data_IF_386474045311
#
_entry.id   IF_386474045311
#
_cell.length_a   1.000
_cell.length_b   1.000
_cell.length_c   1.000
_cell.angle_alpha   90.00
_cell.angle_beta   90.00
_cell.angle_gamma   90.00
#
_symmetry.space_group_name_H-M   'P 1'
#
loop_
_entity.id
_entity.type
_entity.pdbx_description
1 polymer ?
#
# COMPACT_ATOMS: atom_id res chain seq x y z
N UNK A 1 21.59 -23.25 -7.92
CA UNK A 1 21.85 -23.08 -6.54
C UNK A 1 23.13 -22.07 -6.32
N UNK A 2 24.17 -21.91 -7.44
CA UNK A 2 25.11 -20.75 -7.25
C UNK A 2 24.83 -19.40 -7.41
N UNK A 3 23.56 -18.82 -7.89
CA UNK A 3 23.00 -17.23 -8.01
C UNK A 3 23.24 -16.98 -6.54
N UNK A 4 22.52 -17.11 -5.40
CA UNK A 4 22.30 -16.94 -4.53
C UNK A 4 23.75 -16.69 -3.44
N UNK A 5 24.81 -17.04 -3.58
CA UNK A 5 26.23 -17.33 -3.13
C UNK A 5 26.98 -15.95 -3.75
N UNK A 6 26.24 -15.97 -5.13
CA UNK A 6 27.18 -14.70 -5.94
C UNK A 6 26.91 -13.22 -5.07
N UNK A 7 25.43 -13.50 -5.11
CA UNK A 7 24.69 -11.89 -4.66
C UNK A 7 24.94 -11.73 -3.14
N UNK A 8 25.07 -12.82 -2.02
CA UNK A 8 25.76 -12.22 -0.99
C UNK A 8 27.08 -12.06 -0.73
N UNK A 9 27.70 -12.62 -1.72
CA UNK A 9 29.31 -12.11 -1.62
C UNK A 9 28.89 -10.35 -2.36
N UNK A 10 28.28 -10.56 -3.15
CA UNK A 10 28.35 -8.68 -3.87
C UNK A 10 27.79 -7.70 -2.30
N UNK A 11 26.50 -8.24 -1.80
CA UNK A 11 26.10 -7.41 -0.79
C UNK A 11 27.17 -6.86 0.55
N UNK A 12 27.88 -8.42 0.89
CA UNK A 12 28.79 -7.92 1.74
C UNK A 12 29.96 -7.07 0.98
N UNK A 13 30.40 -7.21 0.06
CA UNK A 13 31.52 -6.34 -0.66
C UNK A 13 30.68 -4.83 -0.38
N UNK A 14 29.81 -4.83 -0.81
CA UNK A 14 29.11 -3.39 -0.55
C UNK A 14 28.92 -3.27 0.51
N UNK A 15 28.58 -3.73 1.70
CA UNK A 15 28.61 -3.37 3.07
C UNK A 15 29.89 -2.89 3.25
N UNK A 16 31.24 -3.83 3.12
CA UNK A 16 32.28 -3.28 3.77
C UNK A 16 33.34 -2.02 3.27
N UNK A 17 32.24 -1.39 1.72
CA UNK A 17 32.69 -0.19 1.09
C UNK A 17 31.81 0.71 1.99
N UNK A 18 30.49 0.90 2.81
CA UNK A 18 29.83 1.47 3.09
C UNK A 18 28.86 1.97 1.74
N UNK A 19 28.90 0.99 0.67
CA UNK A 19 27.66 1.28 -0.45
C UNK A 19 26.17 0.23 -0.33
N UNK A 20 26.25 -0.22 1.00
CA UNK A 20 25.33 -0.71 0.34
C UNK A 20 24.09 -0.29 0.79
N UNK A 21 23.72 0.73 1.24
CA UNK A 21 22.79 1.77 1.43
C UNK A 21 22.64 2.72 0.10
N UNK A 22 21.49 2.59 -0.81
CA UNK A 22 21.64 3.23 -1.93
C UNK A 22 20.52 4.33 -2.00
N UNK A 23 19.11 3.86 -1.13
CA UNK A 23 17.75 4.34 -1.11
C UNK A 23 17.95 4.41 0.54
N UNK A 24 17.22 5.72 1.29
CA UNK A 24 16.93 6.48 2.12
C UNK A 24 15.26 6.82 1.69
N UNK A 25 14.40 5.49 2.93
CA UNK A 25 12.84 6.34 3.17
C UNK A 25 12.53 7.03 4.20
N UNK A 26 12.01 8.06 4.07
CA UNK A 26 11.86 9.20 5.02
C UNK A 26 10.23 9.66 5.42
N UNK A 27 10.16 9.24 6.80
CA UNK A 27 8.52 9.09 7.25
C UNK A 27 8.70 9.96 8.24
N UNK A 28 7.18 10.25 8.49
CA UNK A 28 7.34 11.03 9.51
C UNK A 28 6.70 10.75 10.82
N UNK A 29 7.36 10.50 12.46
CA UNK A 29 7.31 10.21 13.45
C UNK A 29 6.47 10.88 14.52
N UNK A 30 6.39 12.11 14.81
CA UNK A 30 5.56 12.87 15.65
C UNK A 30 4.97 13.49 15.17
N UNK A 31 3.75 13.52 15.45
CA UNK A 31 1.96 14.33 15.69
C UNK A 31 2.50 15.83 16.29
N UNK A 32 2.39 17.15 15.95
CA UNK A 32 2.86 18.01 16.68
C UNK A 32 1.13 18.69 16.93
N UNK A 33 0.85 18.45 18.32
CA UNK A 33 -0.99 18.71 18.43
C UNK A 33 -1.23 20.26 18.78
N UNK A 34 -0.21 21.30 18.51
CA UNK A 34 -0.22 22.46 18.98
C UNK A 34 -0.14 23.45 17.52
N UNK A 35 0.59 22.54 16.51
CA UNK A 35 0.83 23.71 15.37
C UNK A 35 -0.41 22.88 14.22
N UNK A 36 -0.54 21.68 14.40
CA UNK A 36 -1.67 20.77 13.56
C UNK A 36 -0.87 19.87 11.98
N UNK A 37 0.88 20.04 12.68
CA UNK A 37 1.53 19.21 11.40
C UNK A 37 1.93 18.10 11.84
N UNK A 38 2.60 17.09 10.84
CA UNK A 38 3.49 15.98 11.38
C UNK A 38 4.57 16.88 11.16
N UNK A 39 5.90 15.81 11.94
CA UNK A 39 7.21 16.49 12.39
C UNK A 39 7.77 14.77 12.73
N UNK A 40 9.52 15.54 12.66
CA UNK A 40 10.55 14.39 13.37
C UNK A 40 10.35 13.65 11.65
N UNK A 41 11.10 13.46 10.99
CA UNK A 41 11.37 13.22 9.79
C UNK A 41 12.46 12.32 10.13
N UNK A 42 12.21 10.93 9.88
CA UNK A 42 13.39 9.88 10.57
C UNK A 42 13.25 8.62 9.06
N UNK A 43 14.77 8.72 8.78
CA UNK A 43 15.08 7.61 7.86
C UNK A 43 15.12 6.13 8.03
N UNK A 44 14.89 5.31 7.01
CA UNK A 44 14.74 3.67 6.76
C UNK A 44 15.98 3.72 5.98
N UNK A 45 17.01 3.13 6.11
CA UNK A 45 17.88 3.03 5.03
C UNK A 45 17.12 1.40 4.35
N UNK A 46 17.91 1.27 2.49
CA UNK A 46 17.90 -0.01 2.45
C UNK A 46 18.71 0.20 1.14
N UNK A 47 18.80 -1.18 0.58
CA UNK A 47 19.35 -1.34 -0.64
C UNK A 47 18.19 -1.84 -2.21
N UNK A 48 17.96 -1.36 -3.09
CA UNK A 48 17.60 -1.00 -4.00
C UNK A 48 17.74 -2.46 -4.61
N UNK A 49 19.19 -2.97 -4.97
CA UNK A 49 19.00 -4.65 -5.12
C UNK A 49 18.35 -5.10 -4.19
N UNK A 50 18.33 -5.09 -3.43
CA UNK A 50 17.59 -6.88 -1.97
C UNK A 50 16.37 -5.91 -2.18
N UNK A 51 15.69 -4.75 -2.30
CA UNK A 51 14.07 -4.43 -2.83
C UNK A 51 13.93 -4.95 -4.10
N UNK A 52 14.22 -4.94 -5.42
CA UNK A 52 13.66 -4.66 -6.59
C UNK A 52 13.50 -6.09 -6.15
N UNK A 53 14.33 -7.06 -6.09
CA UNK A 53 14.76 -8.64 -6.20
C UNK A 53 13.67 -8.94 -5.39
N UNK A 54 12.86 -8.71 -4.19
CA UNK A 54 11.73 -9.18 -3.45
C UNK A 54 10.57 -8.64 -3.98
N UNK A 55 10.45 -7.45 -4.74
CA UNK A 55 9.35 -7.00 -4.91
C UNK A 55 9.78 -6.20 -6.45
N UNK A 56 8.29 -6.56 -7.13
CA UNK A 56 7.83 -6.08 -8.40
C UNK A 56 7.40 -4.04 -8.14
N UNK A 57 6.89 -3.93 -7.01
CA UNK A 57 6.36 -2.83 -6.75
C UNK A 57 7.32 -2.32 -6.32
N UNK A 58 8.79 -2.47 -5.19
CA UNK A 58 9.75 -1.46 -5.16
C UNK A 58 10.64 -1.18 -6.82
N UNK A 59 10.54 -2.39 -7.75
CA UNK A 59 11.18 -2.29 -9.00
C UNK A 59 10.82 -1.87 -9.92
N UNK A 60 9.17 -1.41 -9.78
CA UNK A 60 8.28 -0.14 -10.37
C UNK A 60 9.14 0.79 -9.75
N UNK A 61 8.51 0.88 -8.29
CA UNK A 61 8.67 2.44 -7.63
C UNK A 61 10.16 2.71 -7.93
N UNK A 62 11.20 2.11 -8.04
CA UNK A 62 12.84 2.63 -8.10
C UNK A 62 12.99 2.60 -9.57
N UNK A 63 11.63 2.68 -10.72
CA UNK A 63 13.03 2.89 -12.31
C UNK A 63 12.72 4.54 -11.93
N UNK A 64 13.44 4.88 -12.82
CA UNK A 64 14.08 6.20 -13.37
C UNK A 64 12.70 7.60 -13.81
N UNK A 65 11.36 6.23 -14.07
CA UNK A 65 10.49 7.11 -14.76
C UNK A 65 9.03 6.89 -14.41
N UNK A 66 8.26 6.73 -13.08
CA UNK A 66 7.54 6.69 -12.44
C UNK A 66 6.93 6.72 -10.86
N UNK A 67 7.11 7.93 -10.32
CA UNK A 67 6.37 7.45 -9.18
C UNK A 67 4.67 7.62 -9.41
N UNK A 68 4.29 6.66 -9.63
CA UNK A 68 2.99 6.91 -10.00
C UNK A 68 1.77 6.92 -8.52
N UNK A 69 2.71 6.25 -7.74
CA UNK A 69 1.81 6.65 -6.31
C UNK A 69 2.31 8.08 -5.91
N UNK A 70 0.79 9.17 -5.70
CA UNK A 70 0.72 10.34 -4.74
C UNK A 70 1.55 9.97 -3.61
N UNK A 71 1.02 9.09 -2.60
CA UNK A 71 2.13 8.72 -1.20
C UNK A 71 3.69 9.06 -1.37
N UNK A 72 4.24 8.87 -2.13
CA UNK A 72 5.60 8.91 -2.69
C UNK A 72 6.57 9.76 -3.15
N UNK A 73 6.81 10.78 -2.27
CA UNK A 73 7.57 11.89 -3.54
C UNK A 73 9.28 12.10 -3.42
N UNK A 74 10.18 11.67 -4.43
CA UNK A 74 11.27 12.04 -4.08
C UNK A 74 12.05 13.07 -3.92
N UNK A 75 12.80 13.43 -3.37
CA UNK A 75 13.49 14.52 -2.76
C UNK A 75 14.77 15.34 -3.04
N UNK A 76 15.51 15.87 -3.20
CA UNK A 76 17.05 16.38 -3.31
C UNK A 76 17.51 17.33 -1.99
N UNK A 77 16.88 17.80 -1.46
CA UNK A 77 17.13 18.87 -0.17
C UNK A 77 15.92 18.76 0.79
N UNK A 78 16.90 18.63 1.72
CA UNK A 78 16.31 18.52 3.17
C UNK A 78 15.18 19.61 3.92
N UNK A 79 15.87 21.07 3.38
CA UNK A 79 15.31 22.26 3.41
C UNK A 79 13.46 22.16 3.07
N UNK A 80 12.80 21.42 2.26
CA UNK A 80 11.47 21.27 1.78
C UNK A 80 10.66 20.45 3.27
N UNK A 81 11.48 19.89 4.31
CA UNK A 81 10.40 19.33 5.21
C UNK A 81 10.77 19.90 6.57
N UNK A 82 11.53 20.89 6.99
CA UNK A 82 12.28 21.39 7.89
C UNK A 82 10.94 22.04 8.62
N UNK A 83 9.92 22.25 8.54
CA UNK A 83 8.78 23.28 9.13
C UNK A 83 7.32 21.97 9.55
N UNK A 84 8.22 20.29 9.18
CA UNK A 84 7.17 19.59 9.06
C UNK A 84 6.01 19.81 8.08
N UNK A 85 4.94 19.19 7.77
CA UNK A 85 3.71 19.19 7.08
C UNK A 85 2.08 18.89 7.46
N UNK A 86 1.15 20.14 7.02
CA UNK A 86 0.26 20.18 7.33
C UNK A 86 -0.16 18.43 7.74
N UNK A 87 -0.90 18.67 8.73
CA UNK A 87 -1.54 17.13 8.81
C UNK A 87 -2.74 16.74 8.09
N UNK A 88 -3.55 17.63 7.44
CA UNK A 88 -4.30 17.87 6.44
C UNK A 88 -3.53 17.16 4.92
N UNK A 89 -2.29 17.54 4.24
CA UNK A 89 -1.31 17.51 3.47
C UNK A 89 -0.95 16.04 4.11
N UNK A 90 -1.02 15.38 4.95
CA UNK A 90 0.00 14.14 5.65
C UNK A 90 -1.36 12.80 4.95
N UNK A 91 -2.59 13.53 4.93
CA UNK A 91 -3.73 12.29 4.80
C UNK A 91 -3.98 11.73 6.06
N UNK A 92 -3.46 11.55 7.10
CA UNK A 92 -3.94 10.72 7.90
C UNK A 92 -3.88 11.55 9.52
N UNK A 93 -4.45 12.18 9.57
CA UNK A 93 -4.75 12.54 11.03
C UNK A 93 -5.08 12.37 12.09
N UNK A 94 -5.06 10.82 12.48
CA UNK A 94 -5.51 9.82 13.43
C UNK A 94 -4.69 8.70 13.33
N UNK A 95 -3.73 8.95 12.34
CA UNK A 95 -2.20 7.68 12.91
C UNK A 95 -1.80 8.09 14.48
N UNK A 96 -2.59 6.39 15.23
CA UNK A 96 -1.52 6.37 16.33
C UNK A 96 -0.05 5.87 16.59
N UNK A 97 0.54 5.76 15.34
CA UNK A 97 2.05 5.34 14.88
C UNK A 97 2.51 6.73 15.07
N UNK A 98 2.47 8.01 15.23
CA UNK A 98 3.03 8.79 15.30
C UNK A 98 3.28 9.50 16.95
N UNK A 99 4.50 9.76 17.54
CA UNK A 99 4.34 9.72 19.07
C UNK A 99 3.98 11.24 18.96
N UNK A 100 3.22 11.42 20.15
CA UNK A 100 2.83 12.84 20.27
C UNK A 100 3.93 13.74 20.53
N UNK A 101 4.08 15.15 20.06
CA UNK A 101 5.30 15.94 20.51
C UNK A 101 4.52 16.05 22.46
N UNK A 102 5.60 15.99 23.63
CA UNK A 102 5.33 16.23 24.44
C UNK A 102 5.36 18.23 25.08
N UNK A 103 4.49 18.70 25.40
CA UNK A 103 3.99 19.67 25.71
C UNK A 103 4.80 19.96 26.87
N UNK A 104 5.69 20.76 26.97
CA UNK A 104 6.83 21.45 28.01
C UNK A 104 5.62 21.93 28.63
N UNK A 105 4.76 21.52 29.87
CA UNK A 105 4.18 22.12 31.09
C UNK A 105 5.51 23.06 31.46
N UNK A 106 5.39 24.67 31.22
CA UNK A 106 6.10 25.42 31.86
C UNK A 106 5.63 25.19 33.17
N UNK A 107 5.46 24.36 34.10
CA UNK A 107 5.13 24.46 35.47
C UNK A 107 6.33 25.57 36.23
N UNK A 108 5.93 27.23 35.68
CA UNK A 108 5.96 27.66 36.72
C UNK A 108 6.95 27.56 38.05
N UNK A 109 7.64 27.58 38.32
CA UNK A 109 8.18 27.70 39.96
C UNK A 109 8.26 29.18 40.11
N UNK A 110 6.54 29.08 40.92
CA UNK A 110 6.76 30.29 41.79
C UNK A 110 7.89 30.16 43.18
N UNK A 111 8.96 31.08 43.30
CA UNK A 111 9.97 31.73 43.62
C UNK A 111 9.71 30.87 45.51
N UNK A 112 10.57 30.21 45.87
CA UNK A 112 10.92 30.82 47.00
C UNK A 112 12.99 30.26 47.53
N UNK A 113 12.75 31.89 47.23
CA UNK A 113 14.42 31.91 47.86
C UNK A 113 14.63 31.52 49.23
N UNK A 114 15.60 30.46 49.44
CA UNK A 114 16.41 30.35 50.56
C UNK A 114 17.55 29.18 50.75
N UNK A 115 18.81 29.88 50.67
CA UNK A 115 19.93 28.91 51.54
C UNK A 115 20.10 27.90 50.90
N UNK A 116 21.49 28.45 49.68
CA UNK A 116 22.75 27.60 49.74
C UNK A 116 23.66 26.11 50.07
N UNK A 117 23.75 25.59 49.10
CA UNK A 117 25.23 25.02 49.06
C UNK A 117 24.98 23.27 48.77
N UNK A 118 25.65 23.14 48.16
CA UNK A 118 25.63 21.59 47.37
C UNK A 118 25.23 20.82 46.01
N UNK A 119 26.73 20.66 45.30
CA UNK A 119 26.50 20.30 43.94
C UNK A 119 25.91 19.08 44.10
N UNK A 120 24.73 18.78 42.81
CA UNK A 120 24.82 17.29 42.48
C UNK A 120 23.51 17.08 40.84
N UNK A 121 24.41 17.39 40.20
CA UNK A 121 24.02 16.93 38.97
C UNK A 121 22.56 16.16 38.53
N UNK A 122 21.93 16.67 37.99
CA UNK A 122 20.63 16.34 36.94
C UNK A 122 20.12 16.49 35.57
N UNK A 123 20.24 15.87 34.72
CA UNK A 123 20.19 15.42 33.50
C UNK A 123 19.09 15.83 33.33
N UNK A 124 19.04 17.10 32.28
CA UNK A 124 17.94 17.79 31.74
C UNK A 124 18.11 16.78 30.56
N UNK A 125 16.67 16.66 30.03
CA UNK A 125 16.77 15.89 28.77
C UNK A 125 15.88 16.83 27.99
N UNK A 126 16.17 18.26 27.12
CA UNK A 126 15.65 18.89 26.13
C UNK A 126 16.10 18.19 24.75
N UNK A 127 15.66 17.55 24.21
CA UNK A 127 16.43 17.31 22.53
C UNK A 127 15.79 18.08 21.37
N UNK A 128 16.07 19.63 22.13
CA UNK A 128 15.80 20.33 20.74
C UNK A 128 16.55 19.92 19.53
N UNK A 129 16.27 20.56 18.71
CA UNK A 129 16.62 20.06 17.34
C UNK A 129 17.34 20.43 17.00
N UNK A 130 18.91 20.28 17.72
CA UNK A 130 20.04 20.77 17.14
C UNK A 130 20.88 19.16 16.96
N UNK A 131 21.26 19.42 15.81
CA UNK A 131 22.45 17.86 15.90
C UNK A 131 22.41 16.51 15.29
N UNK A 132 21.96 16.48 14.66
CA UNK A 132 21.95 15.15 13.35
C UNK A 132 23.34 15.33 12.96
N UNK A 133 24.40 16.43 13.66
CA UNK A 133 25.59 16.42 13.19
C UNK A 133 26.19 15.65 13.86
N UNK A 134 25.87 14.26 13.72
CA UNK A 134 27.22 13.21 13.84
C UNK A 134 28.30 13.65 13.37
N UNK A 135 29.36 14.05 14.75
CA UNK A 135 30.61 14.38 14.77
C UNK A 135 31.72 12.87 14.25
N UNK A 136 31.10 12.26 13.33
CA UNK A 136 32.14 11.89 12.36
C UNK A 136 31.68 12.44 10.69
N UNK A 137 32.86 11.91 10.32
CA UNK A 137 32.68 12.86 8.94
C UNK A 137 31.80 11.30 7.92
N UNK A 138 30.72 11.34 7.89
CA UNK A 138 30.02 10.28 7.62
C UNK A 138 29.98 10.80 5.90
N UNK A 139 30.79 9.75 4.82
CA UNK A 139 30.74 10.22 3.47
C UNK A 139 29.38 10.23 2.88
N UNK A 140 29.10 11.28 2.75
CA UNK A 140 27.84 11.89 1.59
C UNK A 140 27.69 10.89 0.95
N UNK A 141 27.59 9.51 0.80
CA UNK A 141 27.02 8.43 0.11
C UNK A 141 25.62 9.31 -0.68
N UNK A 142 26.12 9.56 -2.17
CA UNK A 142 24.99 9.81 -2.93
C UNK A 142 23.77 8.68 -2.85
N UNK A 143 23.04 8.80 -2.13
CA UNK A 143 21.39 7.81 -1.92
C UNK A 143 20.15 8.40 -2.33
N UNK A 144 19.67 8.19 -3.28
CA UNK A 144 17.90 8.24 -3.49
C UNK A 144 17.74 8.30 -2.14
N UNK A 145 16.38 9.51 -1.91
CA UNK A 145 15.83 10.33 -1.07
C UNK A 145 14.06 9.94 -1.15
N UNK A 146 13.24 9.24 -0.75
CA UNK A 146 12.04 8.97 -0.81
C UNK A 146 11.14 9.46 0.57
N UNK A 147 10.35 10.35 -0.17
CA UNK A 147 9.67 10.54 1.08
C UNK A 147 8.69 9.54 0.98
N UNK A 148 7.96 8.90 2.24
CA UNK A 148 6.41 8.28 1.75
C UNK A 148 5.39 9.27 2.93
N UNK A 149 4.54 9.46 2.12
CA UNK A 149 3.49 10.25 2.82
C UNK A 149 2.48 9.14 3.38
N UNK A 150 1.80 9.71 4.42
CA UNK A 150 0.27 8.67 4.39
C UNK A 150 1.19 7.49 5.15
N UNK A 151 2.24 7.59 5.89
CA UNK A 151 2.74 6.50 6.71
C UNK A 151 3.75 6.46 8.26
N UNK A 152 2.84 6.57 9.09
CA UNK A 152 4.41 6.85 10.54
C UNK A 152 5.30 5.83 10.07
N UNK A 153 6.22 6.20 10.46
CA UNK A 153 8.00 5.75 10.34
C UNK A 153 7.69 4.26 11.36
N UNK A 154 6.87 4.73 12.49
CA UNK A 154 7.00 3.27 13.60
C UNK A 154 5.65 2.24 12.84
N UNK A 155 4.92 2.39 11.98
CA UNK A 155 4.68 1.54 11.33
C UNK A 155 5.32 0.53 10.33
N UNK A 156 6.41 1.11 9.72
CA UNK A 156 7.27 0.35 8.86
C UNK A 156 8.21 -0.37 9.39
N UNK A 157 8.51 -0.03 11.26
CA UNK A 157 9.75 -0.13 12.30
C UNK A 157 8.95 -2.05 12.81
N UNK A 158 8.07 -2.35 12.09
CA UNK A 158 6.93 -3.55 13.16
C UNK A 158 7.75 -4.53 12.04
N UNK A 159 7.64 -5.65 13.62
CA UNK A 159 7.30 -7.28 13.78
C UNK A 159 5.94 -6.87 13.92
N UNK A 160 5.28 -7.45 12.88
CA UNK A 160 3.78 -7.57 13.50
C UNK A 160 3.29 -8.40 14.93
N UNK A 161 2.50 -7.85 15.49
CA UNK A 161 1.95 -8.09 16.95
C UNK A 161 1.65 -9.50 16.66
N UNK A 162 1.38 -10.42 17.46
CA UNK A 162 0.60 -11.56 17.26
C UNK A 162 -0.92 -11.42 17.49
N UNK A 163 -1.65 -11.77 16.66
CA UNK A 163 -3.15 -11.65 16.53
C UNK A 163 -3.52 -12.01 17.82
N UNK A 164 -4.42 -10.66 18.40
CA UNK A 164 -5.48 -11.78 19.38
C UNK A 164 -5.95 -12.94 19.54
N UNK A 165 -6.62 -13.62 18.04
CA UNK A 165 -6.94 -14.90 18.34
C UNK A 165 -5.63 -16.15 18.19
N UNK A 166 -4.35 -15.61 17.89
CA UNK A 166 -3.28 -16.75 17.74
C UNK A 166 -3.39 -16.90 20.03
N UNK A 167 -3.17 -18.36 20.26
CA UNK A 167 -3.61 -18.65 21.51
C UNK A 167 -2.22 -18.18 22.23
N UNK A 168 -2.82 -18.08 23.53
CA UNK A 168 -1.69 -17.49 24.88
C UNK A 168 -0.76 -17.95 24.88
N UNK A 169 -0.08 -18.83 24.53
CA UNK A 169 1.05 -19.34 24.40
C UNK A 169 2.64 -18.55 23.67
N UNK A 170 1.87 -17.66 23.03
CA UNK A 170 3.23 -16.82 22.03
C UNK A 170 3.51 -15.57 22.87
N UNK A 171 3.07 -15.45 24.11
CA UNK A 171 3.27 -14.21 25.13
C UNK A 171 4.04 -14.07 25.31
N UNK A 172 5.40 -14.91 25.43
CA UNK A 172 6.47 -14.48 26.84
C UNK A 172 7.78 -14.37 25.30
N UNK A 173 7.99 -13.86 24.65
CA UNK A 173 9.46 -13.09 24.25
C UNK A 173 9.26 -12.53 23.07
N UNK A 174 8.75 -11.30 23.48
CA UNK A 174 9.29 -10.12 22.81
C UNK A 174 10.86 -9.68 23.28
N UNK A 175 11.92 -10.13 22.74
CA UNK A 175 13.00 -8.90 23.00
C UNK A 175 13.07 -8.15 21.95
N UNK A 176 12.79 -6.81 22.59
CA UNK A 176 13.12 -5.62 21.94
C UNK A 176 11.40 -5.02 21.97
N UNK A 177 11.24 -3.52 22.74
CA UNK A 177 10.16 -2.97 22.84
C UNK A 177 9.79 -1.94 21.59
N UNK A 178 8.78 -2.60 21.01
CA UNK A 178 8.58 -2.13 20.04
C UNK A 178 7.67 -1.74 19.86
N UNK A 179 6.56 -1.08 19.97
CA UNK A 179 5.46 -0.74 19.91
C UNK A 179 4.26 -1.31 19.28
N UNK A 180 3.46 -2.15 19.54
CA UNK A 180 2.60 -3.20 18.57
C UNK A 180 1.95 -2.40 17.77
N UNK A 181 1.84 -2.46 16.24
CA UNK A 181 1.21 -1.62 15.85
C UNK A 181 -0.32 -1.52 16.11
N UNK A 182 -1.32 -0.74 15.62
CA UNK A 182 -2.38 -0.82 15.68
C UNK A 182 -2.80 -1.61 14.48
N UNK A 183 -4.19 -2.32 14.36
CA UNK A 183 -4.94 -3.29 13.10
C UNK A 183 -5.03 -2.15 11.92
N UNK A 184 -5.60 -0.86 12.60
CA UNK A 184 -5.40 0.81 11.46
C UNK A 184 -4.23 0.85 10.69
N UNK A 185 -3.65 0.54 10.84
CA UNK A 185 -2.32 1.00 9.97
C UNK A 185 -1.65 0.01 9.32
N UNK A 186 -2.35 -1.27 9.76
CA UNK A 186 -2.12 -2.40 8.57
C UNK A 186 -3.42 -2.55 7.37
N UNK A 187 -4.59 -1.94 7.76
CA UNK A 187 -5.43 -1.81 6.50
C UNK A 187 -5.28 -0.47 5.28
N UNK A 188 -3.63 0.04 5.65
CA UNK A 188 -3.78 1.08 4.63
C UNK A 188 -2.40 0.61 3.40
N UNK A 189 -2.52 -0.38 3.85
CA UNK A 189 -1.42 -1.22 2.44
C UNK A 189 -2.38 -2.03 1.78
N UNK A 190 -3.59 -2.13 1.83
CA UNK A 190 -4.52 -2.09 0.99
C UNK A 190 -4.58 -0.64 -0.05
N UNK A 191 -3.98 -0.77 -1.44
CA UNK A 191 -3.52 0.54 -2.58
C UNK A 191 -3.85 -0.06 -3.69
N UNK A 192 -4.30 0.86 -4.58
CA UNK A 192 -4.72 0.54 -5.89
C UNK A 192 -3.93 -0.66 -6.05
N UNK A 193 -2.11 -0.69 -5.84
CA UNK A 193 -1.92 -1.76 -6.51
C UNK A 193 -1.83 -3.50 -6.02
N UNK A 194 -2.62 -3.51 -5.12
CA UNK A 194 -2.92 -4.84 -4.32
C UNK A 194 -4.31 -4.82 -3.96
N UNK A 195 -5.39 -3.99 -4.11
CA UNK A 195 -6.90 -4.06 -3.73
C UNK A 195 -7.23 -5.60 -4.12
N UNK A 196 -6.87 -5.98 -5.63
CA UNK A 196 -7.31 -7.39 -6.00
C UNK A 196 -6.72 -8.36 -5.04
N UNK A 197 -5.86 -8.61 -4.96
CA UNK A 197 -5.40 -9.73 -4.10
C UNK A 197 -5.42 -9.72 -2.46
N UNK A 198 -5.68 -8.59 -1.99
CA UNK A 198 -6.09 -8.45 -1.06
C UNK A 198 -7.48 -8.69 -0.79
N UNK A 199 -8.73 -8.31 -1.68
CA UNK A 199 -10.10 -8.78 -1.80
C UNK A 199 -10.17 -10.39 -1.34
N UNK A 200 -9.18 -11.11 -2.90
CA UNK A 200 -8.51 -12.49 -2.53
C UNK A 200 -8.38 -13.25 -1.16
N UNK A 201 -7.89 -12.26 -0.08
CA UNK A 201 -7.51 -12.69 1.19
C UNK A 201 -8.77 -13.24 2.31
N UNK A 202 -8.51 -14.27 2.55
CA UNK A 202 -9.40 -14.77 3.65
C UNK A 202 -9.80 -13.77 5.08
N UNK A 203 -8.40 -12.59 4.81
CA UNK A 203 -8.83 -11.37 5.85
C UNK A 203 -10.10 -10.51 5.82
N UNK A 204 -10.41 -10.42 4.34
CA UNK A 204 -11.66 -9.85 3.84
C UNK A 204 -12.65 -10.03 4.33
N UNK A 205 -12.68 -11.57 4.39
CA UNK A 205 -14.14 -12.24 4.33
C UNK A 205 -14.44 -12.78 6.06
N UNK A 206 -13.26 -12.27 6.53
CA UNK A 206 -13.44 -12.28 7.87
C UNK A 206 -14.23 -10.53 8.71
N UNK A 207 -13.61 -10.04 7.87
CA UNK A 207 -14.06 -8.74 8.41
C UNK A 207 -14.51 -7.52 7.39
N UNK A 208 -16.04 -7.43 7.33
CA UNK A 208 -16.95 -7.09 6.87
C UNK A 208 -16.69 -5.15 6.43
N UNK A 209 -16.18 -4.66 7.34
CA UNK A 209 -15.55 -3.27 7.39
C UNK A 209 -14.53 -2.97 6.52
N UNK A 210 -13.44 -4.01 6.39
CA UNK A 210 -12.64 -3.99 5.59
C UNK A 210 -12.87 -4.36 4.06
N UNK A 211 -14.14 -5.40 3.91
CA UNK A 211 -14.69 -5.61 2.76
C UNK A 211 -15.08 -4.75 2.26
N UNK A 212 -15.69 -3.33 2.81
CA UNK A 212 -16.47 -2.24 2.13
C UNK A 212 -15.28 -1.27 2.11
N UNK A 213 -14.11 -0.91 2.50
CA UNK A 213 -13.03 -0.17 2.07
C UNK A 213 -12.15 -0.63 1.32
N UNK A 214 -12.43 -1.73 0.89
CA UNK A 214 -11.61 -2.12 -0.14
C UNK A 214 -12.53 -2.37 -1.26
N UNK A 215 -13.70 -2.65 -1.52
CA UNK A 215 -14.64 -2.55 -2.28
C UNK A 215 -14.37 -0.73 -2.94
N UNK A 216 -14.53 0.15 -1.78
CA UNK A 216 -14.28 1.83 -2.26
C UNK A 216 -13.21 1.85 -3.00
N UNK A 217 -11.58 1.19 -2.26
CA UNK A 217 -10.91 1.25 -3.08
C UNK A 217 -10.96 0.88 -4.74
N UNK A 218 -11.75 -0.25 -4.67
CA UNK A 218 -11.61 -0.87 -6.14
C UNK A 218 -12.67 -0.48 -7.02
N UNK A 219 -13.39 0.15 -6.66
CA UNK A 219 -14.60 1.06 -7.15
C UNK A 219 -13.95 2.56 -7.83
N UNK A 220 -13.10 3.49 -6.74
CA UNK A 220 -12.30 3.95 -6.98
C UNK A 220 -11.10 4.32 -7.93
N UNK A 221 -10.59 2.67 -7.97
CA UNK A 221 -9.65 2.71 -9.19
C UNK A 221 -9.79 1.63 -10.07
N UNK A 222 -11.48 1.49 -10.48
CA UNK A 222 -11.67 0.77 -11.41
C UNK A 222 -11.16 0.45 -12.73
N UNK A 223 -10.74 1.64 -13.20
CA UNK A 223 -10.61 2.10 -14.70
C UNK A 223 -8.81 2.03 -14.85
N UNK A 224 -7.87 2.21 -13.63
CA UNK A 224 -6.38 1.78 -13.62
C UNK A 224 -5.91 0.32 -14.57
N UNK A 225 -5.00 0.72 -15.32
CA UNK A 225 -4.34 -0.11 -16.10
C UNK A 225 -4.01 -1.11 -15.18
N UNK A 226 -3.81 -1.55 -14.07
CA UNK A 226 -3.58 -2.39 -13.19
C UNK A 226 -4.63 -3.52 -12.96
N UNK A 227 -5.45 -2.67 -12.35
CA UNK A 227 -7.47 -3.13 -11.89
C UNK A 227 -7.56 -3.80 -13.64
N UNK A 228 -7.80 -2.79 -14.56
CA UNK A 228 -8.35 -3.68 -15.53
C UNK A 228 -7.65 -4.81 -15.67
N UNK A 229 -6.13 -4.99 -15.87
CA UNK A 229 -5.37 -5.96 -16.35
C UNK A 229 -5.86 -7.43 -15.60
N UNK A 230 -5.81 -6.98 -14.20
CA UNK A 230 -5.93 -8.58 -13.19
C UNK A 230 -7.34 -8.45 -12.90
N UNK A 231 -8.67 -7.57 -13.01
CA UNK A 231 -9.25 -7.94 -12.27
C UNK A 231 -10.26 -8.95 -13.65
N UNK A 232 -10.48 -9.47 -14.54
CA UNK A 232 -10.24 -10.82 -14.80
C UNK A 232 -10.28 -11.82 -14.13
N UNK A 233 -8.91 -11.77 -13.68
CA UNK A 233 -8.13 -12.83 -13.31
C UNK A 233 -8.96 -13.21 -12.08
N UNK A 234 -9.39 -12.38 -10.73
CA UNK A 234 -10.31 -12.11 -9.80
C UNK A 234 -11.63 -12.58 -10.06
N UNK A 235 -12.31 -12.46 -11.35
CA UNK A 235 -13.62 -12.77 -11.56
C UNK A 235 -13.39 -14.04 -12.09
N UNK A 236 -12.31 -14.52 -12.50
CA UNK A 236 -11.99 -15.90 -12.66
C UNK A 236 -11.76 -17.00 -11.55
N UNK A 237 -11.17 -16.64 -10.60
CA UNK A 237 -10.87 -17.18 -9.04
C UNK A 237 -12.38 -16.94 -8.80
N UNK A 238 -13.38 -16.47 -8.90
CA UNK A 238 -14.86 -16.19 -8.24
C UNK A 238 -15.54 -17.03 -8.91
N UNK A 239 -15.70 -17.14 -10.16
CA UNK A 239 -16.33 -18.81 -11.14
C UNK A 239 -15.80 -19.80 -10.68
N UNK A 240 -14.28 -19.95 -10.66
CA UNK A 240 -13.70 -21.22 -10.05
C UNK A 240 -14.32 -22.08 -8.59
N UNK A 241 -15.06 -21.44 -8.15
CA UNK A 241 -15.33 -21.24 -6.95
C UNK A 241 -13.94 -21.07 -5.85
N UNK A 242 -12.99 -20.84 -6.10
CA UNK A 242 -11.65 -20.87 -5.21
C UNK A 242 -11.78 -19.24 -4.22
N UNK A 243 -12.74 -18.60 -4.15
CA UNK A 243 -13.18 -17.00 -3.22
C UNK A 243 -14.61 -17.41 -2.81
N UNK A 244 -14.64 -18.03 -1.45
CA UNK A 244 -16.29 -18.42 -1.07
C UNK A 244 -16.66 -16.81 -0.68
N UNK A 245 -16.33 -16.13 -0.31
CA UNK A 245 -16.71 -14.78 -0.39
C UNK A 245 -16.84 -14.24 -1.56
N UNK A 246 -16.49 -14.39 -2.90
CA UNK A 246 -16.11 -13.48 -4.23
C UNK A 246 -17.84 -13.17 -4.13
N UNK A 247 -18.93 -13.90 -4.14
CA UNK A 247 -20.45 -13.66 -4.26
C UNK A 247 -20.05 -11.92 -3.53
N UNK A 248 -19.85 -11.85 -2.06
CA UNK A 248 -20.34 -10.63 -1.50
C UNK A 248 -19.34 -9.28 -1.89
N UNK A 249 -17.97 -9.72 -3.16
CA UNK A 249 -17.22 -8.93 -3.56
C UNK A 249 -18.47 -8.04 -4.62
N UNK A 250 -18.67 -9.41 -5.80
CA UNK A 250 -19.36 -9.02 -6.90
C UNK A 250 -20.72 -7.91 -6.63
N UNK A 251 -21.47 -8.45 -5.21
CA UNK A 251 -22.45 -7.49 -5.06
C UNK A 251 -22.26 -6.05 -4.57
N UNK A 252 -21.41 -6.13 -4.07
CA UNK A 252 -21.18 -4.72 -3.28
C UNK A 252 -20.33 -3.88 -4.31
N UNK A 253 -19.79 -4.29 -5.42
CA UNK A 253 -19.00 -3.60 -6.07
C UNK A 253 -20.47 -3.33 -6.98
N UNK A 254 -20.76 -3.84 -7.68
CA UNK A 254 -22.05 -3.61 -8.44
C UNK A 254 -23.29 -2.84 -7.52
N UNK A 255 -23.38 -3.14 -6.55
CA UNK A 255 -24.27 -2.17 -5.78
C UNK A 255 -23.85 -0.28 -5.71
N UNK A 256 -22.61 -0.47 -5.50
CA UNK A 256 -21.94 0.92 -5.88
C UNK A 256 -21.91 1.50 -6.95
N UNK A 257 -21.60 0.54 -7.86
CA UNK A 257 -21.87 1.01 -9.26
C UNK A 257 -23.28 1.45 -9.73
N UNK A 258 -24.20 1.31 -9.09
CA UNK A 258 -25.59 1.35 -9.42
C UNK A 258 -25.92 2.69 -8.28
N UNK A 259 -25.53 2.78 -6.81
CA UNK A 259 -25.92 4.06 -6.85
C UNK A 259 -24.71 5.13 -6.89
N UNK A 260 -23.93 4.50 -7.76
CA UNK A 260 -23.29 6.27 -8.48
C UNK A 260 -23.92 6.75 -9.76
N UNK A 261 -24.20 5.58 -10.22
CA UNK A 261 -24.53 5.68 -11.86
C UNK A 261 -26.17 5.97 -12.20
N UNK A 262 -26.75 5.45 -10.98
CA UNK A 262 -28.74 5.47 -11.24
C UNK A 262 -29.07 5.79 -9.29
N UNK A 263 -28.63 7.01 -9.22
CA UNK A 263 -28.87 7.67 -7.61
C UNK A 263 -31.06 8.01 -7.55
N UNK A 264 -31.30 8.17 -8.91
CA UNK A 264 -32.78 8.74 -8.90
C UNK A 264 -33.79 7.29 -8.80
N UNK A 265 -33.71 6.13 -8.80
CA UNK A 265 -34.64 4.78 -8.79
C UNK A 265 -34.03 4.00 -7.94
N UNK A 266 -33.39 4.45 -6.32
CA UNK A 266 -33.05 3.79 -5.36
C UNK A 266 -34.20 4.83 -3.82
N UNK A 267 -34.73 5.81 -4.23
CA UNK A 267 -35.29 6.82 -3.30
C UNK A 267 -36.59 6.16 -3.47
N UNK A 268 -37.59 5.43 -2.19
CA UNK A 268 -38.75 5.28 -2.49
C UNK A 268 -39.89 6.65 -2.63
N UNK A 269 -39.44 7.73 -2.62
CA UNK A 269 -40.20 8.91 -2.61
C UNK A 269 -40.64 9.37 -3.80
N UNK A 270 -39.98 8.88 -5.27
CA UNK A 270 -40.36 9.36 -6.21
C UNK A 270 -41.64 8.11 -6.52
N UNK A 271 -41.66 7.11 -6.25
CA UNK A 271 -42.92 6.44 -6.59
C UNK A 271 -44.64 6.88 -6.46
N UNK A 272 -44.73 7.84 -5.04
CA UNK A 272 -45.69 8.34 -4.73
C UNK A 272 -46.05 9.37 -6.06
N UNK A 273 -45.27 9.90 -6.61
CA UNK A 273 -45.78 11.15 -7.56
C UNK A 273 -46.37 10.50 -8.76
N UNK A 274 -46.02 9.31 -9.45
CA UNK A 274 -46.26 9.04 -10.40
C UNK A 274 -47.79 8.29 -11.24
N UNK A 275 -49.31 7.88 -9.70
CA UNK A 275 -50.05 7.45 -9.72
C UNK A 275 -51.24 7.98 -10.26
N UNK A 276 -51.18 9.60 -11.07
CA UNK A 276 -51.88 10.43 -10.54
C UNK A 276 -52.59 11.02 -12.42
N UNK A 277 -52.04 10.91 -13.65
CA UNK A 277 -52.45 10.98 -14.77
C UNK A 277 -52.58 9.58 -15.25
N UNK A 278 -53.65 8.44 -15.27
CA UNK A 278 -54.34 7.68 -15.87
C UNK A 278 -56.07 8.85 -16.42
N UNK A 279 -56.07 9.26 -17.74
CA UNK A 279 -56.55 9.29 -18.71
C UNK A 279 -56.42 9.57 -20.29
N UNK A 280 -56.95 8.25 -20.45
CA UNK A 280 -57.36 8.88 -22.42
C UNK A 280 -55.79 8.73 -23.26
N UNK A 281 -55.75 7.49 -23.83
CA UNK A 281 -56.61 7.15 -25.25
C UNK A 281 -56.04 5.64 -26.06
N UNK A 282 -56.75 4.94 -26.67
CA UNK A 282 -56.15 4.06 -27.12
C UNK A 282 -55.63 4.03 -28.46
N UNK A 283 -54.42 3.64 -28.95
CA UNK A 283 -54.01 3.47 -29.66
C UNK A 283 -53.36 1.92 -30.61
N UNK A 284 -53.58 1.54 -31.29
CA UNK A 284 -53.76 0.41 -31.82
C UNK A 284 -52.41 0.43 -32.45
N UNK A 285 -51.77 -0.51 -32.55
CA UNK A 285 -50.87 -0.66 -33.81
C UNK A 285 -50.41 -1.91 -33.45
N UNK A 286 -49.92 -2.78 -34.83
CA UNK A 286 -49.27 -4.19 -34.53
C UNK A 286 -47.85 -4.11 -34.49
N UNK A 287 -47.17 -4.67 -33.43
CA UNK A 287 -46.14 -4.04 -33.49
C UNK A 287 -45.56 -5.64 -34.19
N UNK A 288 -44.87 -5.67 -35.24
CA UNK A 288 -44.86 -7.10 -36.19
C UNK A 288 -42.81 -7.17 -35.46
N UNK A 289 -42.84 -8.37 -35.05
CA UNK A 289 -42.02 -8.87 -34.83
C UNK A 289 -40.83 -9.58 -36.37
N UNK A 290 -39.92 -8.86 -36.77
CA UNK A 290 -39.09 -9.11 -37.69
C UNK A 290 -38.11 -9.87 -37.18
N UNK A 291 -38.31 -11.15 -37.29
CA UNK A 291 -37.66 -12.60 -36.78
C UNK A 291 -36.18 -12.33 -37.93
N UNK A 292 -35.08 -12.23 -37.50
CA UNK A 292 -34.54 -12.20 -38.55
C UNK A 292 -33.57 -13.86 -38.23
N UNK A 293 -33.26 -14.49 -39.27
CA UNK A 293 -32.40 -15.32 -39.63
C UNK A 293 -31.10 -15.65 -38.99
N UNK A 294 -30.42 -16.88 -38.47
CA UNK A 294 -28.93 -16.82 -38.29
C UNK A 294 -28.13 -16.76 -39.94
N UNK A 295 -27.92 -16.20 -40.53
CA UNK A 295 -27.14 -17.35 -41.76
C UNK A 295 -25.65 -17.72 -41.24
N UNK A 296 -25.74 -19.30 -40.93
CA UNK A 296 -24.57 -19.97 -40.74
C UNK A 296 -23.71 -19.69 -41.59
N UNK A 297 -22.15 -19.65 -40.46
CA UNK A 297 -20.88 -19.48 -41.95
C UNK A 297 -20.55 -20.86 -41.90
N UNK A 298 -20.35 -20.75 -43.39
CA UNK A 298 -20.29 -21.99 -44.06
C UNK A 298 -18.37 -22.55 -43.89
N UNK A 299 -18.49 -23.99 -43.03
CA UNK A 299 -16.86 -24.32 -42.96
C UNK A 299 -16.49 -24.51 -44.01
N UNK A 300 -14.68 -23.93 -44.16
CA UNK A 300 -14.25 -24.06 -45.37
C UNK A 300 -13.12 -25.55 -44.67
N UNK A 301 -13.36 -26.50 -45.40
CA UNK A 301 -12.41 -27.31 -44.91
C UNK A 301 -11.09 -26.97 -45.88
N UNK A 302 -9.99 -26.53 -45.47
CA UNK A 302 -8.62 -26.34 -45.90
C UNK A 302 -7.31 -27.71 -45.22
N UNK A 303 -7.25 -28.12 -46.22
CA UNK A 303 -6.41 -29.73 -46.12
C UNK A 303 -5.12 -29.92 -45.65
N UNK A 304 -4.76 -30.49 -45.07
CA UNK A 304 -3.26 -30.97 -44.08
C UNK A 304 -2.41 -31.14 -45.15
N UNK A 305 -0.93 -31.00 -44.83
CA UNK A 305 0.05 -31.09 -45.75
C UNK A 305 0.95 -31.41 -45.05
N UNK A 306 1.31 -32.41 -44.25
CA UNK A 306 2.82 -33.23 -43.70
C UNK A 306 4.18 -33.20 -45.14
N UNK A 307 4.97 -32.51 -44.22
CA UNK A 307 6.50 -32.29 -44.33
C UNK A 307 6.83 -31.80 -42.95
N UNK A 308 7.50 -33.04 -41.94
CA UNK A 308 8.62 -33.76 -42.41
C UNK A 308 9.76 -33.42 -42.08
N UNK A 309 10.45 -32.94 -40.93
CA UNK A 309 12.13 -33.19 -40.72
C UNK A 309 12.39 -33.05 -38.87
N UNK A 310 12.85 -34.46 -39.35
CA UNK A 310 13.57 -34.73 -38.02
C UNK A 310 15.21 -34.21 -37.86
N UNK A 311 15.75 -34.00 -37.08
CA UNK A 311 16.96 -33.29 -36.57
C UNK A 311 17.24 -34.13 -35.43
N UNK A 312 18.46 -35.08 -35.62
CA UNK A 312 19.11 -35.79 -34.52
C UNK A 312 20.04 -34.51 -33.47
N UNK A 313 20.31 -35.19 -32.82
CA UNK A 313 21.06 -34.45 -31.92
C UNK A 313 22.86 -35.33 -31.85
N UNK A 314 23.81 -34.51 -32.41
CA UNK A 314 25.20 -35.10 -32.81
C UNK A 314 25.55 -35.29 -31.22
N UNK A 315 26.34 -36.13 -31.46
CA UNK A 315 27.26 -36.99 -29.76
C UNK A 315 28.68 -36.47 -30.09
N UNK A 316 29.20 -35.63 -29.46
CA UNK A 316 30.52 -35.44 -29.53
C UNK A 316 31.14 -34.45 -28.66
N UNK A 317 32.32 -33.89 -27.72
CA UNK A 317 33.00 -35.29 -27.00
C UNK A 317 33.68 -34.42 -25.85
N UNK A 318 34.29 -35.43 -25.26
CA UNK A 318 35.05 -35.73 -23.92
C UNK A 318 36.06 -35.49 -24.17
N UNK A 319 37.24 -34.32 -24.02
CA UNK A 319 38.85 -34.36 -23.67
C UNK A 319 38.98 -34.19 -22.45
N UNK A 320 39.70 -34.79 -21.75
CA UNK A 320 40.79 -35.08 -20.37
C UNK A 320 41.76 -33.86 -20.87
N UNK A 321 42.01 -33.05 -19.80
CA UNK A 321 43.08 -33.02 -18.95
C UNK A 321 42.83 -31.84 -18.08
#
# INVERSE_FOLDING_TARGET
MWGNQARINALLRKSLIGELIDTQFHLFSVRSKREGNVTNLQALFANDEALTTGSEYFSSLLSENSFNDSAVVEFQDYHTCEGGISLDEYGYASDSDLDEEEEETDEDVQDNERCAGVSAERVSRTASIKDFTTKGAQRIIPSRRVLVMDTAFNTWRLIFAPLRSQTKSARHHSLGGAPPCSPKSMYRVACKHNVLQELSSSLTSRFPAILEMEIEILFQNIVTPTVTKDFPMLIQRIASAGLPHGADILTKLHERMLKQHYPTILSPEAALASENECNGSPLSGPFKFKREEPQNPVMVIGDKDERGQKSAPTRSRRIHI
#
